data_IF_300428185066
#
_entry.id   IF_300428185066
#
_cell.length_a   1.000
_cell.length_b   1.000
_cell.length_c   1.000
_cell.angle_alpha   90.00
_cell.angle_beta   90.00
_cell.angle_gamma   90.00
#
_symmetry.space_group_name_H-M   'P 1'
#
loop_
_entity.id
_entity.type
_entity.pdbx_description
1 polymer ?
#
# COMPACT_ATOMS: atom_id res chain seq x y z
N UNK A 1 -6.67 -11.90 -12.90
CA UNK A 1 -5.82 -11.05 -12.25
C UNK A 1 -6.20 -11.05 -11.29
N UNK A 2 -5.34 -11.06 -10.44
CA UNK A 2 -5.42 -11.02 -8.88
C UNK A 2 -6.47 -9.75 -8.09
N UNK A 3 -7.41 -9.83 -8.05
CA UNK A 3 -8.34 -8.85 -7.39
C UNK A 3 -7.88 -8.27 -6.01
N UNK A 4 -7.12 -7.21 -5.65
CA UNK A 4 -6.25 -6.58 -4.63
C UNK A 4 -7.26 -5.88 -3.64
N UNK A 5 -7.75 -6.39 -2.60
CA UNK A 5 -8.51 -5.45 -1.56
C UNK A 5 -8.02 -4.28 -1.37
N UNK A 6 -8.96 -2.88 -1.04
CA UNK A 6 -8.61 -1.57 -0.55
C UNK A 6 -7.89 -1.88 0.82
N UNK A 7 -8.44 -2.82 1.40
CA UNK A 7 -7.73 -2.95 2.90
C UNK A 7 -6.46 -3.56 2.37
N UNK A 8 -6.08 -4.07 1.71
CA UNK A 8 -4.99 -5.24 1.99
C UNK A 8 -4.07 -3.87 1.13
N UNK A 9 -4.13 -2.87 0.46
CA UNK A 9 -3.35 -1.89 0.18
C UNK A 9 -3.11 -0.84 1.22
N UNK A 10 -4.25 -0.73 1.95
CA UNK A 10 -3.79 0.42 3.36
C UNK A 10 -2.91 -0.69 4.40
N UNK A 11 -3.29 -1.15 3.93
CA UNK A 11 -2.17 -2.68 4.87
C UNK A 11 -0.17 -2.42 4.31
N UNK A 12 -0.40 -2.75 3.49
CA UNK A 12 0.84 -2.53 2.60
C UNK A 12 1.43 -1.02 2.68
N UNK A 13 0.44 -0.19 2.19
CA UNK A 13 1.24 0.94 1.76
C UNK A 13 0.91 1.78 2.54
N UNK A 14 -0.30 2.12 3.42
CA UNK A 14 -1.07 3.22 4.25
C UNK A 14 0.12 3.66 5.36
N UNK A 15 -0.10 2.24 6.07
CA UNK A 15 0.46 1.92 7.72
C UNK A 15 1.82 2.51 8.04
N UNK A 16 2.72 2.38 7.20
CA UNK A 16 3.78 3.14 7.25
C UNK A 16 3.67 4.68 7.08
N UNK A 17 3.00 5.24 6.14
CA UNK A 17 3.07 6.85 5.91
C UNK A 17 2.54 7.69 6.92
N UNK A 18 3.42 8.66 7.17
CA UNK A 18 3.21 9.54 8.46
C UNK A 18 2.05 10.67 7.98
N UNK A 19 1.27 10.76 7.26
CA UNK A 19 0.50 11.16 6.83
C UNK A 19 -1.28 10.98 6.75
N UNK A 20 -0.72 9.09 6.81
CA UNK A 20 -1.57 8.52 7.17
C UNK A 20 -2.95 8.67 8.28
N UNK A 21 -3.97 8.84 8.18
CA UNK A 21 -5.07 9.03 9.33
C UNK A 21 -5.87 7.55 9.05
N UNK A 22 -6.24 6.93 9.92
CA UNK A 22 -7.58 6.26 9.89
C UNK A 22 -8.55 7.22 10.07
N UNK A 23 -9.54 7.61 9.30
CA UNK A 23 -10.60 8.09 9.29
C UNK A 23 -12.06 7.74 8.40
N UNK A 24 -13.20 8.16 8.67
CA UNK A 24 -14.12 7.68 7.58
C UNK A 24 -13.64 7.41 5.78
N UNK A 25 -13.25 9.23 5.94
CA UNK A 25 -12.94 9.55 4.52
C UNK A 25 -11.68 9.11 4.33
N UNK A 26 -11.10 7.69 4.03
CA UNK A 26 -10.10 7.02 3.30
C UNK A 26 -9.48 7.69 2.07
N UNK A 27 -8.62 8.46 1.96
CA UNK A 27 -8.44 9.30 0.72
C UNK A 27 -6.93 8.10 0.53
N UNK A 28 -7.14 8.43 -1.03
CA UNK A 28 -6.44 7.28 -1.45
C UNK A 28 -5.51 8.72 -2.19
N UNK A 29 -3.75 8.17 -1.63
CA UNK A 29 -2.84 8.99 -1.96
C UNK A 29 -2.06 9.37 -3.54
N UNK A 30 -1.76 9.72 -4.17
CA UNK A 30 -0.99 9.14 -4.92
C UNK A 30 -0.03 8.13 -5.69
N UNK A 31 0.71 7.67 -4.25
CA UNK A 31 1.18 6.87 -4.21
C UNK A 31 0.72 5.19 -4.06
N UNK A 32 -0.28 5.38 -3.32
CA UNK A 32 -1.08 4.49 -2.84
C UNK A 32 -1.77 4.08 -4.81
N UNK A 33 -2.24 5.24 -5.46
CA UNK A 33 -2.99 4.93 -6.60
C UNK A 33 -1.89 4.18 -7.64
N UNK A 34 -0.85 4.93 -7.58
CA UNK A 34 0.39 4.04 -8.50
C UNK A 34 0.86 2.62 -8.26
N UNK A 35 1.13 2.41 -6.60
CA UNK A 35 1.32 0.82 -6.31
C UNK A 35 -0.08 0.16 -6.93
N UNK A 36 -1.00 0.81 -6.35
CA UNK A 36 -2.81 -0.10 -6.75
C UNK A 36 -2.83 -0.84 -8.46
N UNK A 37 -2.13 0.13 -9.21
CA UNK A 37 -2.14 0.04 -10.41
C UNK A 37 -0.96 -0.88 -11.18
N UNK A 38 0.36 -0.94 -10.62
CA UNK A 38 1.19 -2.41 -10.58
C UNK A 38 0.97 -3.12 -10.11
N UNK A 39 -0.22 -3.42 -9.03
CA UNK A 39 -0.36 -4.81 -8.20
C UNK A 39 -1.50 -4.97 -9.62
N UNK A 40 -2.34 -4.66 -10.04
CA UNK A 40 -3.25 -5.21 -10.58
C UNK A 40 -2.81 -5.53 -12.19
N UNK A 41 -1.64 -4.83 -12.68
CA UNK A 41 -1.18 -4.85 -14.18
C UNK A 41 0.11 -6.36 -13.59
N UNK A 42 -0.20 -6.72 -12.11
CA UNK A 42 0.75 -8.02 -12.01
C UNK A 42 2.59 -7.72 -12.53
N UNK A 43 2.66 -6.71 -11.95
CA UNK A 43 4.09 -6.10 -12.06
C UNK A 43 4.62 -5.88 -10.87
N UNK A 44 3.73 -6.01 -9.69
CA UNK A 44 4.55 -6.01 -8.40
C UNK A 44 3.39 -7.10 -7.58
N UNK A 45 3.64 -8.30 -6.62
CA UNK A 45 2.93 -8.61 -5.82
C UNK A 45 2.42 -7.89 -4.12
N UNK A 46 1.76 -8.34 -3.67
CA UNK A 46 1.49 -7.84 -2.16
C UNK A 46 2.78 -8.39 -1.53
N UNK A 47 3.61 -9.40 -1.53
CA UNK A 47 4.17 -9.59 -1.10
C UNK A 47 5.31 -8.75 -1.06
N UNK A 48 5.98 -8.44 -1.83
CA UNK A 48 7.19 -7.63 -2.54
C UNK A 48 6.61 -6.17 -1.93
N UNK A 49 5.84 -5.56 -1.40
CA UNK A 49 5.09 -4.22 -1.03
C UNK A 49 5.25 -4.61 0.62
N UNK A 50 4.84 -5.62 1.30
CA UNK A 50 5.53 -6.11 2.51
C UNK A 50 6.39 -5.86 2.87
N UNK A 51 7.50 -6.75 2.03
CA UNK A 51 8.91 -6.55 2.06
C UNK A 51 9.08 -5.45 2.15
N UNK A 52 8.86 -4.04 1.44
CA UNK A 52 9.36 -3.08 1.52
C UNK A 52 8.97 -1.70 2.67
N UNK A 53 7.34 -1.92 3.28
CA UNK A 53 7.00 -1.55 4.18
C UNK A 53 7.77 -1.92 5.39
N UNK A 54 7.97 -3.59 5.24
CA UNK A 54 8.94 -3.70 7.19
C UNK A 54 10.25 -3.11 7.03
N UNK A 55 10.94 -2.87 5.91
CA UNK A 55 12.38 -2.65 5.82
C UNK A 55 12.22 -0.44 5.86
N UNK A 56 11.16 0.00 5.71
CA UNK A 56 10.48 1.35 5.77
C UNK A 56 10.16 1.45 7.50
N UNK A 57 9.87 0.46 8.38
CA UNK A 57 9.93 0.44 9.75
C UNK A 57 10.88 0.36 10.29
N UNK A 58 11.62 -0.71 10.14
CA UNK A 58 13.55 -0.80 10.48
C UNK A 58 14.06 0.06 10.53
N UNK A 59 13.97 1.43 10.01
CA UNK A 59 14.51 2.67 9.99
C UNK A 59 14.43 4.19 10.39
N UNK A 60 13.17 3.78 10.77
CA UNK A 60 12.30 4.81 11.75
C UNK A 60 13.17 4.51 13.75
#
# INVERSE_FOLDING_TARGET
>A
MAEVTKREMIDGVCKVCDFYKENDEQLECGAFKIIKILVEEGKLRMEDIYFARERLGSQR
#
